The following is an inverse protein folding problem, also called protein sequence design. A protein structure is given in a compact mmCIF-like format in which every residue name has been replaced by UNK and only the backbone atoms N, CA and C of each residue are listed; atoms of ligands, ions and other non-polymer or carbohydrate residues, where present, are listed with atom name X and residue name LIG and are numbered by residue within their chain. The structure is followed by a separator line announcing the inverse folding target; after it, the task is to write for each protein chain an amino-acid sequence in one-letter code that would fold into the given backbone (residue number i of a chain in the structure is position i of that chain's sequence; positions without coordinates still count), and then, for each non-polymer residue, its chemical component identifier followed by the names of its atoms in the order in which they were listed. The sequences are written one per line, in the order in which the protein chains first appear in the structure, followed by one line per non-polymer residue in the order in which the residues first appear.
data_IF_791860033693
#
_entry.id   IF_791860033693
#
_cell.length_a   1.000
_cell.length_b   1.000
_cell.length_c   1.000
_cell.angle_alpha   90.00
_cell.angle_beta   90.00
_cell.angle_gamma   90.00
#
_symmetry.space_group_name_H-M   'P 1'
#
loop_
_entity.id
_entity.type
_entity.pdbx_description
1 polymer ?
#
# COMPACT_ATOMS: atom_id res chain seq x y z
N UNK A 1 -7.09 24.39 -31.21
CA UNK A 1 -6.53 24.94 -29.34
C UNK A 1 -5.49 24.40 -28.88
N UNK A 2 -4.68 23.56 -28.68
CA UNK A 2 -3.50 23.05 -28.08
C UNK A 2 -4.34 22.84 -26.42
N UNK A 3 -4.51 21.42 -26.41
CA UNK A 3 -4.75 21.41 -24.51
C UNK A 3 -3.41 21.25 -24.30
N UNK A 4 -3.84 22.39 -23.03
CA UNK A 4 -2.74 22.58 -21.96
C UNK A 4 -2.70 21.44 -21.02
N UNK A 5 -1.26 20.66 -20.91
CA UNK A 5 -2.06 19.36 -19.94
C UNK A 5 -1.25 20.33 -18.91
N UNK A 6 -1.95 19.53 -17.77
CA UNK A 6 -1.85 20.46 -16.59
C UNK A 6 -0.77 19.84 -15.93
N UNK A 7 0.56 20.03 -15.11
CA UNK A 7 1.54 19.54 -14.82
C UNK A 7 2.78 19.93 -13.75
N UNK A 8 2.81 19.23 -13.03
CA UNK A 8 3.53 19.69 -11.56
C UNK A 8 5.23 19.77 -11.70
N UNK A 9 5.83 19.47 -10.66
CA UNK A 9 7.51 19.64 -10.64
C UNK A 9 6.96 18.31 -9.48
N UNK A 10 6.56 18.38 -8.74
CA UNK A 10 5.85 17.50 -7.22
C UNK A 10 4.72 16.94 -7.86
N UNK A 11 4.48 16.07 -6.37
CA UNK A 11 2.65 15.73 -6.50
C UNK A 11 1.90 16.62 -5.93
N UNK A 12 2.41 17.65 -5.07
CA UNK A 12 1.51 18.73 -4.55
C UNK A 12 1.42 20.42 -5.41
N UNK A 13 2.24 20.37 -6.19
CA UNK A 13 1.98 21.42 -7.34
C UNK A 13 1.26 20.52 -8.29
N UNK A 14 1.40 19.56 -8.93
CA UNK A 14 0.15 18.81 -9.42
C UNK A 14 -1.24 18.72 -9.12
N UNK A 15 -1.25 18.41 -7.89
CA UNK A 15 -2.82 18.52 -7.75
C UNK A 15 -3.12 20.21 -7.38
N UNK A 16 -2.69 21.03 -6.95
CA UNK A 16 -2.57 22.80 -7.32
C UNK A 16 -3.08 22.96 -8.50
N UNK A 17 -2.49 22.52 -9.64
CA UNK A 17 -2.65 22.93 -11.29
C UNK A 17 -3.85 21.84 -11.77
N UNK A 18 -4.58 20.82 -11.20
CA UNK A 18 -5.01 20.23 -11.16
C UNK A 18 -6.91 20.78 -10.75
N UNK A 19 -6.42 21.57 -9.19
CA UNK A 19 -7.33 22.22 -8.99
C UNK A 19 -7.41 23.62 -9.37
N UNK A 20 -6.36 24.47 -9.81
CA UNK A 20 -6.43 25.63 -10.49
C UNK A 20 -7.59 25.39 -12.19
N UNK A 21 -6.96 24.53 -12.67
CA UNK A 21 -7.37 24.24 -14.06
C UNK A 21 -8.70 23.79 -14.06
N UNK A 22 -9.60 23.95 -12.63
CA UNK A 22 -11.26 23.68 -12.64
C UNK A 22 -11.81 22.50 -11.89
N UNK A 23 -10.81 21.42 -11.70
CA UNK A 23 -11.45 20.10 -11.21
C UNK A 23 -11.57 20.37 -9.99
N UNK A 24 -12.43 19.93 -9.01
CA UNK A 24 -12.84 20.24 -7.68
C UNK A 24 -12.64 18.83 -7.11
N UNK A 25 -12.34 19.31 -5.62
CA UNK A 25 -12.27 18.09 -4.98
C UNK A 25 -12.45 18.47 -3.67
N UNK A 26 -13.46 17.37 -2.55
CA UNK A 26 -13.49 17.37 -0.87
C UNK A 26 -12.09 17.70 -0.68
N UNK A 27 -12.06 18.17 0.05
CA UNK A 27 -10.96 18.28 1.52
C UNK A 27 -10.12 17.08 1.75
N UNK A 28 -10.89 16.31 2.11
CA UNK A 28 -10.35 14.80 2.64
C UNK A 28 -10.06 13.89 1.17
N UNK A 29 -10.76 14.28 -0.16
CA UNK A 29 -10.17 13.29 -1.34
C UNK A 29 -8.56 14.34 -1.34
N UNK A 30 -8.59 15.16 -1.21
CA UNK A 30 -7.66 16.27 -1.28
C UNK A 30 -6.41 15.83 -1.03
N UNK A 31 -6.53 15.87 0.55
CA UNK A 31 -5.44 15.35 1.30
C UNK A 31 -5.07 14.27 1.15
N UNK A 32 -5.75 13.34 0.86
CA UNK A 32 -5.26 11.86 0.50
C UNK A 32 -4.35 11.52 -0.91
N UNK A 33 -5.00 12.26 -1.73
CA UNK A 33 -4.36 12.58 -2.81
C UNK A 33 -2.98 13.36 -2.78
N UNK A 34 -3.00 14.64 -2.06
CA UNK A 34 -1.55 14.46 -1.41
C UNK A 34 -0.83 13.45 -0.87
N UNK A 35 -1.04 12.75 0.30
CA UNK A 35 -0.42 12.06 0.97
C UNK A 35 0.23 10.99 -0.06
N UNK A 36 -0.82 9.94 -0.77
CA UNK A 36 0.21 9.05 -1.62
C UNK A 36 0.68 10.00 -3.26
N UNK A 37 2.06 10.34 -2.60
CA UNK A 37 2.59 10.68 -3.56
C UNK A 37 2.94 9.81 -5.09
N UNK A 38 1.94 10.16 -6.40
CA UNK A 38 1.73 9.49 -7.48
C UNK A 38 3.20 9.20 -8.23
N UNK A 39 4.76 9.91 -7.61
CA UNK A 39 5.86 9.44 -8.51
C UNK A 39 6.29 8.63 -7.99
N UNK A 40 5.90 8.16 -6.62
CA UNK A 40 6.20 6.54 -5.92
C UNK A 40 5.84 5.50 -6.82
N UNK A 41 4.49 5.79 -7.00
CA UNK A 41 4.03 4.32 -8.01
C UNK A 41 4.32 4.21 -9.76
N UNK A 42 5.33 4.48 -10.40
CA UNK A 42 6.29 4.58 -11.48
C UNK A 42 7.20 4.30 -11.17
N UNK A 43 8.02 2.96 -12.23
CA UNK A 43 8.83 2.07 -12.48
C UNK A 43 9.94 3.22 -12.79
N UNK A 44 10.11 4.33 -13.93
CA UNK A 44 10.60 5.23 -14.46
C UNK A 44 10.81 6.43 -13.68
N UNK A 45 11.06 7.41 -13.06
CA UNK A 45 11.21 8.26 -12.19
C UNK A 45 11.66 9.52 -13.05
N UNK A 46 10.41 10.70 -13.10
CA UNK A 46 10.39 11.92 -14.60
C UNK A 46 9.96 12.42 -13.81
N UNK A 47 9.51 13.53 -15.02
CA UNK A 47 8.09 14.79 -14.67
C UNK A 47 7.61 14.10 -15.42
N UNK A 48 7.03 13.29 -16.19
CA UNK A 48 5.80 12.50 -16.81
C UNK A 48 5.09 12.18 -15.20
N UNK A 49 5.86 11.72 -14.17
CA UNK A 49 4.91 11.17 -12.96
C UNK A 49 3.85 12.29 -12.55
N UNK A 50 4.43 13.14 -12.82
CA UNK A 50 3.65 14.51 -12.03
C UNK A 50 2.96 15.50 -13.15
N UNK A 51 2.35 14.97 -14.88
CA UNK A 51 2.00 15.18 -15.55
C UNK A 51 0.43 14.84 -15.43
N UNK A 52 -0.43 15.46 -15.91
CA UNK A 52 -1.97 14.87 -16.06
C UNK A 52 -2.65 13.93 -17.36
N UNK A 53 -1.23 13.02 -17.10
CA UNK A 53 -1.29 11.84 -18.53
C UNK A 53 -1.42 10.38 -17.94
N UNK A 54 -1.76 9.89 -18.43
CA UNK A 54 -1.39 8.41 -18.26
C UNK A 54 -0.26 7.86 -18.49
N UNK A 55 0.29 7.05 -17.74
CA UNK A 55 1.70 6.22 -17.40
C UNK A 55 1.41 4.62 -17.89
N UNK A 56 2.42 4.65 -18.60
CA UNK A 56 2.69 2.93 -19.10
C UNK A 56 4.07 2.67 -19.24
N UNK A 57 3.96 1.48 -18.75
CA UNK A 57 5.54 0.32 -18.97
C UNK A 57 5.61 -1.26 -18.99
N UNK A 58 5.45 -1.62 -19.94
CA UNK A 58 5.19 -3.08 -19.91
C UNK A 58 3.63 -3.41 -19.74
N UNK A 59 3.56 -4.13 -18.75
CA UNK A 59 2.00 -4.41 -17.81
C UNK A 59 1.60 -3.40 -17.08
N UNK A 60 2.14 -2.73 -16.61
CA UNK A 60 1.95 -1.53 -15.83
C UNK A 60 1.37 -0.17 -16.65
N UNK A 61 -0.11 -0.22 -15.75
CA UNK A 61 -0.96 1.09 -16.15
C UNK A 61 -1.17 2.00 -14.81
N UNK A 62 -0.73 3.22 -15.20
CA UNK A 62 -1.35 4.70 -14.02
C UNK A 62 -2.16 5.01 -14.75
N UNK A 63 -3.60 5.29 -14.30
CA UNK A 63 -4.19 6.52 -15.46
C UNK A 63 -3.67 7.46 -14.90
N UNK A 64 -4.41 8.87 -15.71
CA UNK A 64 -4.37 10.14 -15.69
C UNK A 64 -4.64 10.81 -13.87
N UNK A 65 -4.05 11.55 -13.48
CA UNK A 65 -4.64 11.98 -12.46
C UNK A 65 -5.93 12.76 -12.21
N UNK A 66 -6.47 13.26 -13.25
CA UNK A 66 -7.75 13.65 -13.68
C UNK A 66 -8.78 12.81 -13.35
N UNK A 67 -8.51 11.86 -14.02
CA UNK A 67 -9.69 10.59 -14.09
C UNK A 67 -9.76 9.43 -12.60
N UNK A 68 -8.62 9.90 -11.68
CA UNK A 68 -8.69 9.49 -10.47
C UNK A 68 -9.39 10.79 -9.55
N UNK A 69 -9.60 12.01 -9.92
CA UNK A 69 -10.34 12.63 -8.95
C UNK A 69 -11.66 12.76 -9.66
N UNK A 70 -11.69 12.49 -11.02
CA UNK A 70 -13.26 11.94 -11.23
C UNK A 70 -14.10 10.54 -10.99
N UNK A 71 -13.34 9.72 -10.69
CA UNK A 71 -13.65 8.68 -9.98
C UNK A 71 -13.80 8.29 -8.34
N UNK A 72 -12.81 9.34 -7.65
CA UNK A 72 -13.42 9.68 -6.59
C UNK A 72 -14.49 9.85 -5.95
N UNK A 73 -14.40 11.38 -6.90
CA UNK A 73 -15.85 11.85 -6.97
C UNK A 73 -17.12 10.80 -6.90
N UNK A 74 -16.81 9.90 -7.76
CA UNK A 74 -18.20 9.15 -8.15
C UNK A 74 -18.32 7.67 -7.06
N UNK A 75 -17.63 7.64 -6.54
CA UNK A 75 -17.54 6.46 -5.40
C UNK A 75 -17.87 6.54 -3.89
N UNK A 76 -18.21 7.87 -3.80
CA UNK A 76 -18.80 8.07 -2.48
C UNK A 76 -18.04 7.38 -0.98
N UNK A 77 -17.19 8.21 -1.23
CA UNK A 77 -16.34 6.83 -0.27
C UNK A 77 -16.61 7.53 1.20
N UNK A 78 -16.97 6.45 2.10
CA UNK A 78 -17.11 7.06 2.90
C UNK A 78 -15.75 6.15 4.48
N UNK A 79 -15.17 6.51 5.18
CA UNK A 79 -14.62 5.71 6.62
C UNK A 79 -15.62 4.62 7.06
N UNK A 80 -15.03 3.43 7.25
CA UNK A 80 -15.41 2.53 7.20
C UNK A 80 -16.13 1.37 6.00
N UNK A 81 -16.12 2.21 4.54
CA UNK A 81 -16.55 1.28 3.74
C UNK A 81 -15.82 0.43 3.25
N UNK A 82 -16.43 -0.56 2.26
CA UNK A 82 -15.73 -1.75 1.59
C UNK A 82 -15.77 -1.22 0.14
N UNK A 83 -14.36 -1.58 0.02
CA UNK A 83 -13.66 -0.61 -1.55
C UNK A 83 -13.74 -2.62 -2.18
N UNK A 84 -13.69 -2.77 -3.50
CA UNK A 84 -13.11 -3.30 -4.13
C UNK A 84 -12.54 -2.74 -5.42
N UNK A 85 -10.93 -3.14 -5.81
CA UNK A 85 -10.57 -2.26 -6.95
C UNK A 85 -10.61 -3.54 -7.89
N UNK A 86 -11.52 -3.84 -9.33
CA UNK A 86 -10.66 -4.59 -10.41
C UNK A 86 -10.00 -3.97 -11.22
N UNK A 87 -8.93 -4.74 -11.43
CA UNK A 87 -7.63 -4.30 -12.24
C UNK A 87 -6.56 -3.68 -11.46
N UNK A 88 -6.21 -4.01 -10.75
CA UNK A 88 -5.58 -3.07 -9.21
C UNK A 88 -4.43 -2.46 -9.65
N UNK A 89 -3.64 -2.60 -10.71
CA UNK A 89 -2.74 -2.66 -11.84
C UNK A 89 -1.36 -2.29 -10.59
N UNK A 90 -0.92 -0.48 -10.34
CA UNK A 90 0.20 -0.31 -9.76
C UNK A 90 0.11 -0.30 -8.36
N UNK A 91 -1.25 -0.10 -8.14
CA UNK A 91 -1.95 -0.21 -6.14
C UNK A 91 -2.22 0.88 -6.16
N UNK A 92 -1.98 2.35 -6.46
CA UNK A 92 -1.91 3.43 -6.37
C UNK A 92 -3.62 4.06 -6.12
N UNK A 93 -4.52 3.73 -6.66
CA UNK A 93 -5.76 4.04 -6.31
C UNK A 93 -6.01 3.16 -4.75
N UNK A 94 -5.52 1.77 -4.60
CA UNK A 94 -6.06 1.40 -3.79
C UNK A 94 -5.38 1.90 -2.44
N UNK A 95 -4.48 2.53 -2.29
CA UNK A 95 -3.45 3.00 -1.42
C UNK A 95 -4.19 4.47 -1.22
N UNK A 96 -4.96 5.58 -1.99
CA UNK A 96 -5.62 6.50 -1.87
C UNK A 96 -6.69 6.08 -0.95
N UNK A 97 -7.47 5.17 -1.47
CA UNK A 97 -8.31 4.84 -1.07
C UNK A 97 -8.52 4.56 0.50
N UNK A 98 -7.29 3.60 0.54
CA UNK A 98 -6.55 3.00 1.94
C UNK A 98 -6.90 4.06 3.30
N UNK A 99 -6.31 5.42 2.63
CA UNK A 99 -6.63 6.55 3.57
C UNK A 99 -8.08 7.38 3.91
N UNK A 100 -8.94 7.30 2.86
CA UNK A 100 -9.68 7.67 3.00
C UNK A 100 -10.80 6.26 3.91
N UNK A 101 -10.89 5.22 3.70
CA UNK A 101 -11.87 4.44 4.42
C UNK A 101 -11.11 4.15 6.03
N UNK A 102 -10.01 4.65 6.32
CA UNK A 102 -9.37 4.58 7.47
C UNK A 102 -9.48 2.84 8.81
N UNK A 103 -9.01 2.74 9.79
CA UNK A 103 -8.82 1.69 10.34
C UNK A 103 -10.22 0.49 10.04
N UNK A 104 -11.35 0.66 9.81
CA UNK A 104 -12.46 0.20 9.95
C UNK A 104 -13.08 -0.45 8.53
N UNK A 105 -12.10 0.14 7.44
CA UNK A 105 -12.46 -0.51 6.13
C UNK A 105 -12.44 -1.49 5.66
N UNK A 106 -12.80 -1.26 4.77
CA UNK A 106 -11.99 -3.14 3.64
C UNK A 106 -11.41 -2.33 2.37
N UNK A 107 -10.28 -3.16 2.17
CA UNK A 107 -9.94 -2.49 1.25
C UNK A 107 -9.19 -3.33 -0.28
N UNK A 108 -9.67 -4.04 -1.04
CA UNK A 108 -9.40 -5.26 -1.61
C UNK A 108 -8.92 -4.69 -3.15
N UNK A 109 -8.03 -5.31 -3.41
CA UNK A 109 -7.66 -5.24 -5.23
C UNK A 109 -7.15 -6.43 -5.95
N UNK A 110 -8.22 -6.93 -6.60
CA UNK A 110 -8.14 -7.80 -7.91
C UNK A 110 -7.09 -7.60 -9.44
N UNK A 111 -5.88 -8.20 -9.35
CA UNK A 111 -5.51 -8.01 -10.89
C UNK A 111 -4.93 -9.09 -11.58
N UNK A 112 -5.25 -9.41 -12.84
CA UNK A 112 -5.19 -10.22 -13.39
C UNK A 112 -3.76 -10.70 -13.63
N UNK A 113 -2.64 -9.91 -13.78
CA UNK A 113 -1.07 -9.81 -13.69
C UNK A 113 -0.94 -10.10 -12.76
N UNK A 114 0.14 -11.36 -12.44
CA UNK A 114 1.21 -11.40 -11.26
C UNK A 114 2.17 -10.67 -11.20
N UNK A 115 2.78 -10.06 -12.09
CA UNK A 115 3.52 -9.27 -12.17
C UNK A 115 3.51 -7.37 -11.36
N UNK A 116 2.46 -6.92 -11.71
CA UNK A 116 1.16 -6.03 -11.58
C UNK A 116 0.78 -5.97 -9.90
N UNK A 117 0.69 -7.56 -9.64
CA UNK A 117 0.37 -7.77 -8.08
C UNK A 117 1.84 -7.59 -7.32
N UNK A 118 2.89 -7.90 -7.50
CA UNK A 118 3.77 -8.23 -6.44
C UNK A 118 4.25 -6.52 -6.80
N UNK A 119 4.12 -5.78 -7.87
CA UNK A 119 4.44 -4.53 -8.06
C UNK A 119 3.67 -3.51 -6.73
N UNK A 120 2.44 -3.78 -7.02
CA UNK A 120 1.67 -3.03 -5.80
C UNK A 120 1.89 -3.60 -4.25
N UNK A 121 2.00 -4.76 -3.83
CA UNK A 121 2.99 -5.06 -2.80
C UNK A 121 3.39 -4.24 -2.31
N UNK A 122 4.59 -4.39 -3.09
CA UNK A 122 5.84 -3.82 -3.05
C UNK A 122 6.23 -2.19 -2.71
N UNK A 123 5.42 -1.47 -3.44
CA UNK A 123 4.99 0.10 -3.46
C UNK A 123 4.65 0.22 -2.00
N UNK A 124 2.93 -0.79 -1.89
CA UNK A 124 2.53 -0.80 -0.35
C UNK A 124 3.36 -1.01 0.58
N UNK A 125 4.42 -1.66 0.84
CA UNK A 125 5.41 -1.97 1.81
C UNK A 125 6.00 -0.58 1.97
N UNK A 126 7.07 -0.23 1.00
CA UNK A 126 7.38 1.26 0.74
C UNK A 126 6.57 2.48 1.52
N UNK A 127 5.08 2.43 0.87
CA UNK A 127 4.15 3.35 1.25
C UNK A 127 4.29 3.37 3.22
N UNK A 128 4.13 2.34 3.66
CA UNK A 128 3.81 2.20 4.95
C UNK A 128 5.13 2.31 5.58
N UNK A 129 6.32 1.98 5.47
CA UNK A 129 7.70 2.32 5.84
C UNK A 129 8.37 3.70 5.75
N UNK A 130 7.97 4.37 4.35
CA UNK A 130 8.76 5.47 3.88
C UNK A 130 8.12 6.67 4.06
N UNK A 131 6.54 6.80 4.38
CA UNK A 131 5.32 8.07 4.13
C UNK A 131 4.50 7.97 5.86
N UNK A 132 4.48 9.12 5.89
CA UNK A 132 4.04 10.11 7.20
C UNK A 132 2.58 9.45 7.23
N UNK A 133 1.92 9.45 6.28
CA UNK A 133 0.85 9.54 6.04
C UNK A 133 -0.06 8.32 7.00
N UNK A 134 0.19 7.47 7.24
CA UNK A 134 -0.13 6.36 8.12
C UNK A 134 0.04 7.27 9.72
N UNK A 135 0.98 7.65 9.64
CA UNK A 135 0.97 8.23 11.59
C UNK A 135 -0.26 9.86 11.60
N UNK A 136 -0.02 10.38 10.30
CA UNK A 136 -1.09 11.36 10.09
C UNK A 136 -2.77 11.33 10.39
N UNK A 137 -3.12 9.91 9.68
CA UNK A 137 -4.39 9.62 9.60
C UNK A 137 -4.55 7.93 9.56
N UNK A 138 -5.31 7.27 10.07
CA UNK A 138 -6.16 6.05 9.86
C UNK A 138 -6.03 5.85 8.82
N UNK A 139 -5.64 4.65 8.67
CA UNK A 139 -5.40 3.69 7.14
C UNK A 139 -5.74 2.10 7.34
N UNK A 140 -6.58 2.17 5.69
CA UNK A 140 -7.25 0.48 5.67
C UNK A 140 -6.16 0.34 4.42
N UNK A 141 -4.91 -0.83 4.98
CA UNK A 141 -3.69 -1.47 4.12
C UNK A 141 -4.84 -2.33 2.92
N UNK A 142 -4.42 -1.75 1.79
CA UNK A 142 -5.25 -3.10 0.73
C UNK A 142 -4.84 -4.37 0.81
N UNK A 143 -5.60 -4.93 0.18
CA UNK A 143 -5.22 -6.39 0.24
C UNK A 143 -5.22 -6.83 -1.44
N UNK A 144 -4.16 -6.82 -2.03
CA UNK A 144 -3.65 -7.31 -3.58
C UNK A 144 -3.60 -8.89 -3.92
N UNK A 145 -4.78 -9.06 -4.82
CA UNK A 145 -5.24 -10.65 -4.80
C UNK A 145 -4.76 -10.87 -6.70
N UNK A 146 -3.79 -12.14 -6.73
CA UNK A 146 -4.07 -12.21 -8.25
C UNK A 146 -5.62 -12.95 -8.79
N UNK A 147 -5.88 -12.85 -9.46
CA UNK A 147 -7.28 -13.68 -9.91
C UNK A 147 -7.72 -12.91 -10.65
N UNK A 148 -8.24 -13.84 -12.20
CA UNK A 148 -9.47 -12.95 -12.73
C UNK A 148 -10.73 -13.15 -12.47
N UNK A 149 -11.23 -11.72 -12.68
CA UNK A 149 -12.66 -11.74 -12.47
C UNK A 149 -13.50 -12.32 -13.08
N UNK A 150 -12.92 -12.71 -14.60
CA UNK A 150 -14.01 -13.47 -15.57
C UNK A 150 -13.82 -14.65 -15.65
N UNK A 151 -13.02 -15.85 -14.33
CA UNK A 151 -12.82 -16.56 -14.31
C UNK A 151 -13.30 -16.95 -12.99
N UNK A 152 -14.57 -16.91 -12.25
CA UNK A 152 -15.50 -17.27 -11.49
C UNK A 152 -16.12 -19.10 -11.40
N UNK A 153 -14.94 -19.50 -10.39
CA UNK A 153 -15.24 -20.28 -9.94
C UNK A 153 -16.57 -20.38 -9.36
N UNK A 154 -17.53 -20.89 -9.56
CA UNK A 154 -19.04 -20.70 -9.45
C UNK A 154 -19.41 -22.09 -8.15
N UNK A 155 -19.46 -21.57 -6.94
CA UNK A 155 -19.24 -22.24 -5.45
C UNK A 155 -19.87 -23.92 -6.18
N UNK A 156 -19.68 -24.89 -5.57
CA UNK A 156 -20.49 -26.04 -5.55
C UNK A 156 -21.68 -26.47 -4.84
N UNK A 157 -22.55 -25.75 -5.38
CA UNK A 157 -24.01 -26.02 -4.39
C UNK A 157 -23.79 -27.17 -3.15
N UNK A 158 -22.76 -27.29 -2.49
CA UNK A 158 -23.23 -28.07 -1.00
C UNK A 158 -24.55 -27.46 -0.42
N UNK A 159 -25.87 -27.98 -0.55
CA UNK A 159 -26.60 -27.79 0.06
C UNK A 159 -26.37 -28.62 1.46
N UNK A 160 -25.35 -27.56 2.27
CA UNK A 160 -25.31 -27.85 3.64
C UNK A 160 -26.43 -26.83 4.32
N UNK A 161 -27.34 -27.32 5.01
CA UNK A 161 -29.22 -26.77 5.51
C UNK A 161 -28.07 -26.31 6.63
N UNK A 162 -28.11 -24.42 6.16
CA UNK A 162 -27.47 -23.69 6.85
C UNK A 162 -28.16 -22.96 7.73
N UNK A 163 -29.00 -24.03 8.90
CA UNK A 163 -29.49 -23.37 10.38
C UNK A 163 -28.27 -23.40 11.51
N UNK A 164 -27.67 -22.31 11.93
CA UNK A 164 -26.89 -22.43 12.49
C UNK A 164 -25.32 -22.54 12.08
N UNK A 165 -24.62 -21.55 11.54
CA UNK A 165 -23.45 -20.90 11.59
C UNK A 165 -23.28 -19.33 11.89
N UNK A 166 -23.06 -18.34 12.84
CA UNK A 166 -22.84 -17.26 12.47
C UNK A 166 -22.17 -16.96 11.72
N UNK A 167 -21.41 -16.04 11.04
CA UNK A 167 -20.51 -15.26 10.24
C UNK A 167 -19.54 -14.77 11.20
N UNK A 168 -18.56 -15.67 11.68
CA UNK A 168 -17.62 -15.10 12.27
C UNK A 168 -16.59 -15.48 11.44
N UNK A 169 -15.74 -14.26 10.82
CA UNK A 169 -14.70 -13.72 10.24
C UNK A 169 -13.98 -14.11 11.30
N UNK A 170 -12.29 -14.88 11.05
CA UNK A 170 -11.56 -14.92 11.32
C UNK A 170 -10.53 -13.57 12.08
N UNK A 171 -10.32 -13.06 13.29
CA UNK A 171 -9.91 -11.73 13.73
C UNK A 171 -8.25 -11.74 13.50
N UNK A 172 -7.79 -10.91 13.29
CA UNK A 172 -6.29 -10.19 13.09
C UNK A 172 -5.21 -11.41 13.57
N UNK A 173 -5.67 -11.57 14.86
CA UNK A 173 -4.90 -12.48 15.49
C UNK A 173 -5.07 -13.86 15.62
N UNK A 174 -5.77 -14.62 14.82
CA UNK A 174 -5.43 -15.87 14.36
C UNK A 174 -5.06 -16.47 12.99
N UNK A 175 -4.99 -15.17 12.06
CA UNK A 175 -4.15 -15.33 10.76
C UNK A 175 -2.77 -15.16 11.19
N UNK A 176 -1.89 -14.86 12.70
CA UNK A 176 -0.71 -15.21 12.96
C UNK A 176 -0.08 -16.35 13.09
N UNK A 177 -0.93 -17.41 13.50
CA UNK A 177 -0.66 -18.58 14.34
C UNK A 177 -1.03 -19.28 12.81
N UNK A 178 -1.45 -19.65 11.74
CA UNK A 178 -1.31 -20.35 10.69
C UNK A 178 -0.16 -20.09 9.29
N UNK A 179 1.14 -19.75 9.99
CA UNK A 179 2.15 -19.72 9.03
C UNK A 179 2.86 -21.52 9.16
N UNK A 180 1.97 -22.63 8.83
CA UNK A 180 2.39 -23.92 8.27
C UNK A 180 1.41 -23.87 7.36
N UNK A 181 1.56 -23.11 6.36
CA UNK A 181 1.52 -23.46 4.57
C UNK A 181 2.23 -24.45 4.22
N UNK A 182 2.27 -25.57 4.28
CA UNK A 182 3.66 -26.85 3.57
C UNK A 182 3.22 -26.56 2.37
N UNK A 183 4.30 -25.90 2.22
CA UNK A 183 4.62 -26.02 0.59
C UNK A 183 5.21 -27.49 0.39
N UNK A 184 4.13 -27.88 -1.11
CA UNK A 184 4.04 -29.20 -1.59
C UNK A 184 5.31 -29.10 -2.88
N UNK A 185 6.57 -28.88 -2.74
CA UNK A 185 7.82 -29.32 -3.34
C UNK A 185 7.67 -30.85 -3.98
N UNK A 186 8.02 -31.11 -4.93
CA UNK A 186 8.19 -32.58 -5.05
C UNK A 186 9.53 -32.75 -4.70
N UNK A 187 9.62 -34.26 -3.98
CA UNK A 187 10.82 -34.56 -3.01
C UNK A 187 12.32 -34.44 -4.06
N UNK A 188 13.05 -34.33 -3.73
CA UNK A 188 14.75 -34.27 -4.10
C UNK A 188 15.54 -33.25 -3.45
N UNK A 189 16.32 -34.11 -3.21
CA UNK A 189 17.80 -33.82 -2.09
C UNK A 189 17.28 -33.16 -0.81
N UNK A 190 18.42 -33.42 0.10
CA UNK A 190 18.80 -33.02 1.89
C UNK A 190 19.86 -32.06 1.47
N UNK A 191 19.94 -30.78 1.97
CA UNK A 191 20.68 -30.54 3.01
C UNK A 191 20.43 -29.44 4.06
N UNK A 192 21.17 -29.29 5.32
CA UNK A 192 20.63 -29.36 6.47
C UNK A 192 20.20 -27.64 6.64
N UNK A 193 19.34 -27.62 8.13
CA UNK A 193 18.50 -26.44 8.42
C UNK A 193 19.39 -25.49 9.21
N UNK A 194 19.71 -24.32 9.18
CA UNK A 194 20.61 -23.20 9.88
C UNK A 194 19.41 -22.64 10.71
N UNK A 195 19.27 -22.92 11.97
CA UNK A 195 18.13 -22.46 12.79
C UNK A 195 18.72 -21.08 13.20
N UNK A 196 17.92 -19.99 12.31
CA UNK A 196 18.25 -18.26 13.38
C UNK A 196 17.28 -18.04 14.25
N UNK A 197 17.27 -18.93 15.58
CA UNK A 197 16.97 -18.06 16.71
C UNK A 197 17.77 -18.22 17.79
N UNK A 198 18.69 -17.23 17.59
CA UNK A 198 19.07 -16.97 19.00
C UNK A 198 20.27 -15.50 18.28
N UNK A 199 19.50 -14.94 18.79
CA UNK A 199 20.64 -13.15 19.21
C UNK A 199 19.44 -11.95 19.56
N UNK A 200 19.09 -12.51 21.12
CA UNK A 200 18.82 -11.60 21.73
C UNK A 200 18.83 -11.86 23.29
N UNK A 201 19.83 -11.96 23.81
CA UNK A 201 20.36 -11.74 25.51
C UNK A 201 21.45 -11.83 25.83
N UNK A 202 21.94 -11.43 26.65
CA UNK A 202 23.25 -11.10 27.57
C UNK A 202 24.26 -9.82 26.76
N UNK A 203 24.41 -8.38 27.40
CA UNK A 203 25.42 -8.47 27.98
C UNK A 203 24.78 -6.73 28.87
N UNK A 204 24.55 -7.07 30.18
CA UNK A 204 24.85 -6.57 31.34
C UNK A 204 25.77 -6.92 32.27
N UNK A 205 26.60 -5.66 32.29
CA UNK A 205 27.49 -5.40 33.77
C UNK A 205 29.33 -5.86 33.15
N UNK A 206 30.00 -5.05 33.58
CA UNK A 206 30.77 -4.42 34.55
C UNK A 206 32.31 -4.57 33.91
N UNK A 207 33.13 -3.62 34.00
CA UNK A 207 34.13 -3.20 34.56
C UNK A 207 34.55 -1.56 34.60
N UNK A 208 34.31 -0.77 35.93
CA UNK A 208 34.93 -0.20 35.89
C UNK A 208 37.27 -0.01 36.05
N UNK A 209 37.36 0.87 35.80
CA UNK A 209 38.62 1.08 36.71
C UNK A 209 38.93 2.71 35.88
N UNK A 210 38.77 3.55 37.39
CA UNK A 210 39.27 5.25 36.89
C UNK A 210 40.26 5.24 36.63
N UNK A 211 40.54 6.57 35.88
CA UNK A 211 41.36 7.79 36.60
C UNK A 211 40.66 9.11 35.51
N UNK A 212 41.13 10.28 36.96
CA UNK A 212 40.71 11.50 36.59
C UNK A 212 41.87 11.80 35.51
N UNK A 213 41.13 13.15 35.14
CA UNK A 213 41.92 14.66 34.46
C UNK A 213 41.19 15.33 34.47
N UNK A 214 40.73 16.18 35.19
CA UNK A 214 40.39 17.93 35.51
C UNK A 214 42.15 18.71 34.70
N UNK A 215 41.63 18.76 33.14
CA UNK A 215 42.65 20.34 33.24
C UNK A 215 42.07 21.15 32.61
N UNK A 216 41.28 22.96 33.75
CA UNK A 216 41.30 23.81 32.87
C UNK A 216 42.36 23.92 31.95
N UNK A 217 41.85 25.20 30.51
CA UNK A 217 42.39 26.30 30.26
C UNK A 217 41.57 26.65 29.59
N UNK A 218 41.29 27.81 30.27
CA UNK A 218 40.82 29.50 29.85
C UNK A 218 42.16 29.79 28.93
N UNK A 219 42.00 30.23 27.77
CA UNK A 219 41.96 31.74 27.35
C UNK A 219 41.89 32.04 25.81
N UNK A 220 41.09 33.41 26.22
CA UNK A 220 40.63 34.39 24.57
C UNK A 220 40.19 33.63 23.16
#
# INVERSE_FOLDING_TARGET
MGGHVSRGRDNQSLIDELLRNGLTLDPEVERALRLVDRGHYVSEKGPRAYMDMAWRSGSLHLSAPSIYIVALKNLDIQPGNRFLNVGSGTGYLSTVIGLLLGYNGVNHGIEVNDFNVNFSREHLVTFMSECDAPFERSFCPPVFLHGNILDLVIPSDHQENITDRPNVFPQPSEVVRDNSYSQTFSEGSQVDSLNFNHMMDENTDQHNYLSDNDDDDDDD
#
